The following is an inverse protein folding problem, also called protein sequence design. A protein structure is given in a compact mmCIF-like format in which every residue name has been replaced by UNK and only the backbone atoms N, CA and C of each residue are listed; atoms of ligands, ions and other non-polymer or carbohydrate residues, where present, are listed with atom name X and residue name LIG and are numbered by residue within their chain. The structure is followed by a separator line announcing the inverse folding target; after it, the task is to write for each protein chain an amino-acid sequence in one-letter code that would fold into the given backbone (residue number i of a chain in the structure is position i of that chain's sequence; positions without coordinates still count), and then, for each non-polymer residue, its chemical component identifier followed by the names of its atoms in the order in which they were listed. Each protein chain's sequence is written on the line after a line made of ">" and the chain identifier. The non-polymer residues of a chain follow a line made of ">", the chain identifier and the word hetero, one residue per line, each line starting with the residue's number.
data_IF_334307442241
#
_entry.id   IF_334307442241
#
_cell.length_a   1.000
_cell.length_b   1.000
_cell.length_c   1.000
_cell.angle_alpha   90.00
_cell.angle_beta   90.00
_cell.angle_gamma   90.00
#
_symmetry.space_group_name_H-M   'P 1'
#
loop_
_entity.id
_entity.type
_entity.pdbx_description
1 polymer ?
#
# COMPACT_ATOMS: atom_id res chain seq x y z
N UNK A 1 -22.21 20.20 -7.15
CA UNK A 1 -21.54 19.98 -8.04
C UNK A 1 -19.92 19.02 -7.92
N UNK A 2 -20.19 17.59 -7.84
CA UNK A 2 -18.83 16.57 -7.41
C UNK A 2 -17.91 16.62 -8.25
N UNK A 3 -16.74 16.95 -7.97
CA UNK A 3 -15.50 16.85 -8.93
C UNK A 3 -15.40 15.77 -9.48
N UNK A 4 -15.08 15.55 -10.92
CA UNK A 4 -15.17 14.21 -11.85
C UNK A 4 -13.47 13.96 -11.17
N UNK A 5 -13.82 12.60 -10.64
CA UNK A 5 -12.84 11.71 -10.95
C UNK A 5 -12.13 11.41 -11.73
N UNK A 6 -11.39 11.79 -11.97
CA UNK A 6 -10.26 11.56 -13.69
C UNK A 6 -10.19 9.65 -13.17
N UNK A 7 -10.39 8.92 -14.50
CA UNK A 7 -10.53 7.58 -14.21
C UNK A 7 -8.84 7.55 -14.29
N UNK A 8 -8.18 6.65 -14.03
CA UNK A 8 -7.12 5.79 -13.71
C UNK A 8 -6.45 5.64 -15.12
N UNK A 9 -5.74 6.54 -15.56
CA UNK A 9 -4.51 6.30 -17.01
C UNK A 9 -5.39 5.13 -17.55
N UNK A 10 -6.28 5.57 -18.91
CA UNK A 10 -5.88 4.90 -19.94
C UNK A 10 -5.16 4.56 -20.46
N UNK A 11 -3.84 3.62 -20.68
CA UNK A 11 -2.87 3.75 -21.14
C UNK A 11 -2.83 3.34 -23.09
N UNK A 12 -3.05 4.14 -23.84
CA UNK A 12 -2.50 3.41 -25.17
C UNK A 12 -1.08 3.52 -25.71
N UNK A 13 -1.59 1.75 -26.30
CA UNK A 13 -0.36 1.43 -26.29
C UNK A 13 0.66 2.09 -27.75
N UNK A 14 1.65 2.38 -27.70
CA UNK A 14 2.44 2.52 -28.87
C UNK A 14 4.03 2.83 -28.92
N UNK A 15 4.67 1.72 -29.08
CA UNK A 15 6.17 2.35 -29.09
C UNK A 15 7.20 1.85 -27.72
N UNK A 16 8.59 1.49 -27.88
CA UNK A 16 9.43 1.37 -27.24
C UNK A 16 9.84 1.81 -26.01
N UNK A 17 8.71 2.98 -26.00
CA UNK A 17 9.29 4.31 -24.50
C UNK A 17 8.49 3.59 -24.05
N UNK A 18 7.41 2.65 -24.29
CA UNK A 18 6.22 2.44 -23.40
C UNK A 18 7.05 1.24 -22.48
N UNK A 19 7.84 0.40 -22.86
CA UNK A 19 8.25 -0.64 -21.68
C UNK A 19 8.67 0.04 -20.64
N UNK A 20 9.63 0.86 -20.67
CA UNK A 20 10.43 1.21 -19.98
C UNK A 20 9.55 2.27 -18.56
N UNK A 21 8.46 2.65 -19.58
CA UNK A 21 7.16 3.30 -18.69
C UNK A 21 6.48 2.22 -17.71
N UNK A 22 5.91 1.35 -18.11
CA UNK A 22 5.60 -0.15 -18.04
C UNK A 22 6.48 -0.58 -16.85
N UNK A 23 7.83 -0.41 -16.64
CA UNK A 23 8.45 -1.51 -15.90
C UNK A 23 8.30 0.07 -14.63
N UNK A 24 8.66 1.06 -15.08
CA UNK A 24 8.61 2.20 -13.57
C UNK A 24 7.20 1.96 -12.86
N UNK A 25 5.58 1.52 -13.74
CA UNK A 25 4.66 1.79 -12.94
C UNK A 25 4.79 0.17 -11.91
N UNK A 26 5.44 -1.11 -11.99
CA UNK A 26 5.40 -1.86 -11.15
C UNK A 26 6.59 -1.57 -10.38
N UNK A 27 7.60 -0.18 -9.88
CA UNK A 27 8.06 -0.02 -8.91
C UNK A 27 7.29 0.51 -7.66
N UNK A 28 7.49 0.20 -6.32
CA UNK A 28 6.98 0.71 -5.46
C UNK A 28 8.27 0.30 -4.54
N UNK A 29 7.31 1.45 -3.30
CA UNK A 29 8.26 1.27 -1.63
C UNK A 29 7.20 0.56 -0.78
N UNK A 30 7.46 0.76 0.80
CA UNK A 30 7.06 0.80 1.62
C UNK A 30 7.32 2.13 2.32
N UNK A 31 6.20 3.20 3.12
CA UNK A 31 6.61 4.07 3.97
C UNK A 31 6.10 4.35 5.28
N UNK A 32 6.74 4.49 6.06
CA UNK A 32 6.90 4.95 7.69
C UNK A 32 7.37 5.62 8.19
N UNK A 33 6.46 6.86 8.21
CA UNK A 33 6.78 8.38 9.17
C UNK A 33 6.47 8.02 9.94
N UNK A 34 7.55 9.02 10.86
CA UNK A 34 6.55 9.16 12.48
C UNK A 34 6.93 10.68 12.72
N UNK A 35 6.07 11.13 12.83
CA UNK A 35 6.46 12.96 13.50
C UNK A 35 6.25 13.00 14.99
N UNK A 36 6.92 13.62 15.59
CA UNK A 36 7.51 14.07 17.00
C UNK A 36 6.56 15.58 16.99
N UNK A 37 6.16 15.99 18.33
CA UNK A 37 5.35 17.42 18.45
C UNK A 37 5.78 17.39 19.59
N UNK A 38 5.39 18.23 20.42
CA UNK A 38 5.45 18.68 21.44
C UNK A 38 4.88 18.06 22.88
N UNK A 39 3.58 17.22 22.32
CA UNK A 39 2.68 16.64 23.24
C UNK A 39 2.17 14.94 22.57
N UNK A 40 2.63 14.96 21.16
CA UNK A 40 2.44 13.26 20.42
C UNK A 40 3.62 12.89 19.50
N UNK A 41 3.23 11.75 19.40
CA UNK A 41 4.44 10.83 18.68
C UNK A 41 3.23 10.21 17.90
N UNK A 42 3.62 10.18 16.40
CA UNK A 42 1.96 9.91 15.46
C UNK A 42 3.09 9.26 14.14
N UNK A 43 2.36 8.06 13.96
CA UNK A 43 3.22 7.21 13.11
C UNK A 43 2.28 6.89 12.16
N UNK A 44 2.55 7.16 10.51
CA UNK A 44 2.11 6.53 9.70
C UNK A 44 2.75 5.85 8.78
N UNK A 45 2.11 4.26 8.71
CA UNK A 45 2.56 2.97 7.86
C UNK A 45 2.01 2.52 6.55
N UNK A 46 2.68 2.44 5.76
CA UNK A 46 2.29 1.83 4.64
C UNK A 46 2.61 0.73 3.97
N UNK A 47 2.86 -0.71 4.27
CA UNK A 47 3.85 -1.43 4.08
C UNK A 47 4.44 -1.97 5.26
N UNK A 48 5.14 -2.83 5.67
CA UNK A 48 5.94 -3.66 6.43
C UNK A 48 7.40 -3.24 6.91
N UNK A 49 7.37 -2.08 6.63
CA UNK A 49 8.80 -1.25 7.65
C UNK A 49 7.85 -1.04 8.80
N UNK A 50 9.01 -1.08 9.89
CA UNK A 50 8.35 -1.05 11.32
C UNK A 50 8.55 0.17 12.22
N UNK A 51 8.17 0.94 13.15
CA UNK A 51 8.43 1.82 13.61
C UNK A 51 8.37 1.47 15.08
N UNK A 52 9.35 1.18 16.52
CA UNK A 52 9.31 1.27 17.51
C UNK A 52 9.73 2.23 18.62
N UNK A 53 8.91 2.47 19.34
CA UNK A 53 9.47 3.64 20.30
C UNK A 53 10.27 2.48 21.47
N UNK A 54 11.20 3.26 22.27
CA UNK A 54 12.34 2.75 23.20
C UNK A 54 11.89 3.58 24.05
N UNK A 55 11.43 3.18 25.05
CA UNK A 55 11.55 4.15 26.83
C UNK A 55 11.13 3.28 27.68
N UNK A 56 12.49 4.03 28.84
CA UNK A 56 12.51 3.37 30.14
C UNK A 56 12.95 1.89 29.89
N UNK A 57 13.59 0.71 29.28
CA UNK A 57 13.69 -0.25 28.88
C UNK A 57 12.60 -1.02 28.30
N UNK A 58 11.45 -0.36 28.08
CA UNK A 58 10.47 -1.01 27.19
C UNK A 58 10.28 -0.47 25.95
N UNK A 59 9.98 -1.81 24.75
CA UNK A 59 10.00 -1.00 23.72
C UNK A 59 8.38 -1.08 23.19
N UNK A 60 7.86 -0.49 22.49
CA UNK A 60 6.17 -0.28 21.97
C UNK A 60 6.28 -0.01 20.40
N UNK A 61 6.00 -1.05 19.84
CA UNK A 61 5.25 -0.75 18.25
C UNK A 61 4.27 0.14 18.36
N UNK A 62 4.71 1.24 16.98
CA UNK A 62 4.24 2.11 16.71
C UNK A 62 3.50 1.52 15.45
N UNK A 63 3.91 0.94 14.71
CA UNK A 63 3.34 0.64 13.12
C UNK A 63 3.13 -0.89 13.37
N UNK A 64 2.19 -1.74 12.81
CA UNK A 64 2.17 -3.05 12.72
C UNK A 64 1.99 -3.31 10.43
N UNK A 65 2.74 -4.63 10.74
CA UNK A 65 3.18 -5.14 9.19
C UNK A 65 1.70 -5.26 8.48
N UNK A 66 1.57 -4.44 7.01
CA UNK A 66 0.65 -5.03 6.64
C UNK A 66 0.98 -5.98 5.79
N UNK A 67 0.78 -7.25 6.16
CA UNK A 67 0.74 -8.74 5.48
C UNK A 67 -0.52 -9.33 5.13
N UNK A 68 -0.35 -10.26 4.15
CA UNK A 68 -1.72 -10.77 3.50
C UNK A 68 -2.06 -12.10 4.56
N UNK A 69 -1.51 -11.92 5.97
CA UNK A 69 -2.29 -12.86 6.63
C UNK A 69 -2.61 -12.18 7.39
N UNK A 70 -2.58 -11.17 7.45
CA UNK A 70 -3.45 -9.78 8.58
C UNK A 70 -4.86 -10.05 8.47
N UNK A 71 -5.56 -10.39 8.95
CA UNK A 71 -7.66 -10.71 8.92
C UNK A 71 -7.89 -9.44 7.87
N UNK A 72 -7.56 -8.28 8.49
CA UNK A 72 -7.94 -7.03 7.66
C UNK A 72 -7.20 -6.72 6.26
N UNK A 73 -6.54 -6.87 6.65
CA UNK A 73 -5.72 -7.31 5.05
C UNK A 73 -5.91 -7.97 3.64
N UNK A 74 -6.11 -9.33 4.19
CA UNK A 74 -6.81 -10.94 3.75
C UNK A 74 -8.10 -10.42 3.23
N UNK A 75 -9.07 -9.46 3.95
CA UNK A 75 -10.45 -9.15 3.53
C UNK A 75 -10.44 -8.42 2.32
N UNK A 76 -10.01 -7.68 2.80
CA UNK A 76 -9.66 -6.34 1.59
C UNK A 76 -8.74 -7.06 -0.10
N UNK A 77 -7.92 -7.86 0.31
CA UNK A 77 -7.33 -8.68 -1.54
C UNK A 77 -8.44 -9.63 -1.58
N UNK A 78 -9.22 -10.11 -0.63
CA UNK A 78 -10.63 -11.20 -1.17
C UNK A 78 -11.41 -10.62 -1.96
N UNK A 79 -11.69 -9.20 -1.66
CA UNK A 79 -13.27 -8.39 -1.68
C UNK A 79 -12.60 -7.74 -2.90
N UNK A 80 -11.34 -7.41 -3.82
CA UNK A 80 -10.66 -7.26 -4.48
C UNK A 80 -10.68 -8.07 -5.79
N UNK A 81 -10.84 -9.16 -5.37
CA UNK A 81 -11.23 -10.54 -6.05
C UNK A 81 -9.57 -11.42 -6.12
N UNK A 82 -8.88 -11.05 -6.18
CA UNK A 82 -6.96 -11.25 -5.86
C UNK A 82 -7.36 -12.47 -4.70
N UNK A 83 -6.62 -13.76 -5.21
CA UNK A 83 -5.89 -14.42 -4.21
C UNK A 83 -4.64 -14.78 -3.52
N UNK A 84 -4.41 -15.04 -2.43
CA UNK A 84 -3.62 -15.13 -1.65
C UNK A 84 -2.48 -15.93 -2.25
N UNK A 85 -1.69 -16.66 -3.06
CA UNK A 85 -1.11 -17.40 -3.12
C UNK A 85 0.74 -17.96 -2.74
N UNK A 86 1.07 -18.43 -1.52
CA UNK A 86 1.61 -18.73 -0.70
C UNK A 86 2.25 -17.75 -0.19
N UNK A 87 1.27 -16.93 0.71
CA UNK A 87 1.70 -15.89 1.33
C UNK A 87 2.01 -14.17 0.97
N UNK A 88 1.42 -14.45 -0.58
CA UNK A 88 1.65 -13.04 -1.51
C UNK A 88 0.20 -12.90 -2.46
N UNK A 89 0.55 -11.36 -2.44
CA UNK A 89 -0.56 -11.04 -3.12
C UNK A 89 -0.15 -10.67 -4.76
N UNK A 90 0.09 -11.12 -5.71
CA UNK A 90 0.43 -10.80 -7.19
C UNK A 90 1.93 -10.89 -7.10
N UNK A 91 2.33 -11.74 -6.39
CA UNK A 91 4.22 -12.05 -5.91
C UNK A 91 4.41 -10.77 -4.98
N UNK A 92 3.77 -9.84 -4.56
CA UNK A 92 4.31 -8.90 -3.13
C UNK A 92 4.05 -10.10 -1.63
N UNK A 93 5.03 -9.33 -1.22
CA UNK A 93 4.70 -9.96 0.44
C UNK A 93 3.89 -8.97 1.44
N UNK A 94 3.53 -8.20 0.57
CA UNK A 94 3.34 -6.76 1.44
C UNK A 94 2.00 -6.43 1.45
N UNK A 95 1.07 -5.61 1.53
CA UNK A 95 -0.44 -5.38 1.13
C UNK A 95 -0.66 -3.62 0.85
N UNK A 96 0.39 -3.17 1.34
CA UNK A 96 0.25 -2.06 1.43
C UNK A 96 1.81 -1.34 0.63
N UNK A 97 1.84 -0.44 -0.12
CA UNK A 97 2.98 0.03 -0.78
C UNK A 97 2.91 2.16 -1.39
N UNK A 98 3.41 2.40 -1.37
CA UNK A 98 2.97 3.96 -2.47
C UNK A 98 3.94 3.09 -4.24
N UNK A 99 3.48 3.76 -4.98
CA UNK A 99 3.78 3.33 -6.41
C UNK A 99 3.31 1.50 -6.37
N UNK A 100 3.85 0.77 -6.95
CA UNK A 100 3.03 -0.66 -7.82
C UNK A 100 1.87 -0.24 -8.04
N UNK A 101 1.52 0.57 -9.50
CA UNK A 101 0.37 0.56 -9.90
C UNK A 101 0.23 -0.64 -10.40
N UNK A 102 0.56 -1.32 -11.09
CA UNK A 102 0.34 -2.41 -11.72
C UNK A 102 -0.50 -3.52 -11.10
N UNK A 103 -0.66 -3.27 -9.76
CA UNK A 103 -1.26 -4.30 -8.31
C UNK A 103 -2.13 -3.55 -7.79
N UNK A 104 -2.43 -2.28 -8.79
CA UNK A 104 -3.59 -1.45 -7.65
C UNK A 104 -5.19 -0.75 -9.31
N UNK A 105 -4.96 -2.13 -10.34
CA UNK A 105 -5.60 -2.27 -11.42
C UNK A 105 -6.89 -2.26 -11.50
N UNK A 106 -7.68 -2.66 -10.49
CA UNK A 106 -8.71 -3.78 -9.95
C UNK A 106 -9.95 -2.97 -10.63
N UNK A 107 -10.48 -3.04 -11.73
CA UNK A 107 -11.40 -1.86 -12.59
C UNK A 107 -12.81 -1.71 -11.44
N UNK A 108 -13.57 -0.35 -11.45
CA UNK A 108 -14.25 0.11 -10.15
C UNK A 108 -14.27 0.14 -9.26
N UNK A 109 -12.85 -0.29 -8.68
CA UNK A 109 -12.30 -0.30 -6.93
C UNK A 109 -11.13 1.08 -6.99
N UNK A 110 -12.53 1.89 -5.65
CA UNK A 110 -11.33 2.90 -5.43
C UNK A 110 -10.03 2.56 -4.54
N UNK A 111 -9.00 3.35 -4.02
CA UNK A 111 -7.81 3.36 -3.98
C UNK A 111 -7.67 2.37 -2.93
N UNK A 112 -8.65 2.59 -1.69
CA UNK A 112 -9.01 1.68 -0.08
C UNK A 112 -9.37 0.41 -0.46
N UNK A 113 -9.86 0.26 -1.50
CA UNK A 113 -10.40 -0.89 -2.09
C UNK A 113 -9.66 -2.05 -2.34
N UNK A 114 -8.39 -1.41 -3.28
CA UNK A 114 -7.91 -2.19 -4.00
C UNK A 114 -6.81 -3.32 -3.22
N UNK A 115 -6.08 -4.26 -3.82
CA UNK A 115 -5.64 -5.66 -3.15
C UNK A 115 -4.52 -4.93 -2.51
N UNK A 116 -3.77 -3.77 -3.27
CA UNK A 116 -2.96 -3.08 -2.97
C UNK A 116 -3.11 -2.24 -2.58
N UNK A 117 -2.90 -1.52 -1.58
CA UNK A 117 -3.56 0.35 -1.24
C UNK A 117 -2.20 1.10 -0.73
N UNK A 118 -1.93 2.10 -0.95
CA UNK A 118 -1.35 3.08 -0.29
C UNK A 118 -2.08 3.82 0.87
N UNK A 119 -2.95 3.85 1.39
CA UNK A 119 -3.43 4.20 2.10
C UNK A 119 -3.01 4.23 3.72
N UNK A 120 -2.23 4.84 4.59
CA UNK A 120 -1.55 4.33 5.91
C UNK A 120 -2.35 3.87 6.75
N UNK A 121 -2.06 3.04 7.90
CA UNK A 121 -2.75 3.16 9.27
C UNK A 121 -1.86 4.50 10.12
N UNK A 122 -2.83 4.77 10.71
CA UNK A 122 -1.84 6.07 11.90
C UNK A 122 -2.19 5.79 13.24
N UNK A 123 -1.32 5.75 14.03
CA UNK A 123 -1.24 5.32 15.65
C UNK A 123 -0.69 6.89 15.94
#
# INVERSE_FOLDING_TARGET
>A
MKPAVKEPYNLKRSNKNEQYFLEDLQSGCTAIVVAITKDKIICANAGDSRAALCRKFSVEALSEDHKPENPIERLRIENAGVQIIQGRVNGLNLTRSIGDFGHKSAPGLPFHKQAITCIPDIK
#
